data_IF_336875764265
#
_entry.id   IF_336875764265
#
_cell.length_a   1.000
_cell.length_b   1.000
_cell.length_c   1.000
_cell.angle_alpha   90.00
_cell.angle_beta   90.00
_cell.angle_gamma   90.00
#
_symmetry.space_group_name_H-M   'P 1'
#
loop_
_entity.id
_entity.type
_entity.pdbx_description
1 polymer ?
#
# COMPACT_ATOMS: atom_id res chain seq x y z
N UNK A 1 9.46 -16.71 -16.99
CA UNK A 1 8.68 -15.92 -15.96
C UNK A 1 8.90 -16.05 -14.07
N UNK A 2 9.06 -17.38 -14.11
CA UNK A 2 8.81 -17.62 -12.55
C UNK A 2 10.37 -17.28 -11.32
N UNK A 3 11.76 -16.94 -12.47
CA UNK A 3 12.84 -16.49 -11.84
C UNK A 3 12.74 -15.10 -11.44
N UNK A 4 11.99 -14.28 -12.42
CA UNK A 4 11.88 -12.69 -11.85
C UNK A 4 10.39 -12.30 -11.05
N UNK A 5 9.64 -13.65 -11.16
CA UNK A 5 8.68 -13.31 -9.56
C UNK A 5 9.16 -13.62 -8.44
N UNK A 6 9.56 -14.88 -8.76
CA UNK A 6 10.60 -15.08 -7.20
C UNK A 6 11.46 -14.05 -6.35
N UNK A 7 12.24 -13.59 -7.58
CA UNK A 7 12.75 -12.27 -7.40
C UNK A 7 11.88 -11.14 -6.83
N UNK A 8 10.82 -10.70 -8.09
CA UNK A 8 9.67 -9.94 -7.04
C UNK A 8 9.16 -9.62 -5.68
N UNK A 9 8.70 -11.26 -5.32
CA UNK A 9 8.10 -11.77 -4.09
C UNK A 9 8.70 -11.22 -2.70
N UNK A 10 10.14 -11.02 -3.08
CA UNK A 10 11.13 -10.80 -2.05
C UNK A 10 11.19 -9.41 -1.42
N UNK A 11 10.55 -8.54 -2.33
CA UNK A 11 10.00 -7.28 -1.59
C UNK A 11 9.83 -6.72 -0.86
N UNK A 12 10.04 -6.22 -0.02
CA UNK A 12 8.79 -5.70 1.05
C UNK A 12 7.95 -4.55 0.54
N UNK A 13 7.92 -3.92 -0.57
CA UNK A 13 6.72 -3.19 -1.33
C UNK A 13 6.24 -4.10 -2.58
N UNK A 14 6.49 -5.45 -2.61
CA UNK A 14 5.62 -6.43 -3.72
C UNK A 14 4.21 -7.15 -2.91
N UNK A 15 3.51 -6.08 -4.21
CA UNK A 15 2.04 -6.67 -3.66
C UNK A 15 1.36 -5.68 -2.68
N UNK A 16 2.18 -4.85 -1.44
CA UNK A 16 1.69 -3.45 -0.84
C UNK A 16 1.30 -2.14 -1.81
N UNK A 17 -0.10 -1.84 -0.84
CA UNK A 17 -1.32 -0.33 -1.58
C UNK A 17 -0.71 -0.15 -0.21
N UNK A 18 -0.29 1.08 -0.47
CA UNK A 18 0.98 1.94 0.85
C UNK A 18 -0.63 3.14 1.42
N UNK A 19 -0.82 3.25 2.58
CA UNK A 19 -1.81 3.94 3.41
C UNK A 19 -0.88 5.01 3.94
N UNK A 20 -1.61 6.31 4.01
CA UNK A 20 -0.39 7.68 4.62
C UNK A 20 -1.01 7.61 5.63
N UNK A 21 -0.33 7.61 6.78
CA UNK A 21 -0.64 7.53 8.47
C UNK A 21 0.35 8.91 8.99
N UNK A 22 0.31 8.94 10.31
CA UNK A 22 1.24 9.86 11.18
C UNK A 22 1.04 8.50 12.28
N UNK A 23 2.68 8.55 12.99
CA UNK A 23 3.00 8.29 14.23
C UNK A 23 2.88 8.92 15.57
N UNK A 24 2.67 8.57 16.75
CA UNK A 24 2.73 9.27 17.96
C UNK A 24 3.43 10.53 17.79
N UNK A 25 4.72 10.65 16.69
CA UNK A 25 5.74 12.07 17.33
C UNK A 25 4.63 12.69 16.39
N UNK A 26 3.65 12.47 15.31
CA UNK A 26 3.43 13.29 14.07
C UNK A 26 4.15 13.03 12.98
N UNK A 27 5.25 12.27 13.07
CA UNK A 27 5.88 12.26 11.87
C UNK A 27 5.23 10.98 10.89
N UNK A 28 4.86 11.48 9.36
CA UNK A 28 4.16 11.11 8.72
C UNK A 28 5.19 10.06 7.72
N UNK A 29 4.20 8.53 7.61
CA UNK A 29 4.56 7.36 7.54
C UNK A 29 3.77 6.82 6.28
N UNK A 30 4.10 5.39 6.06
CA UNK A 30 2.83 4.62 4.98
C UNK A 30 3.07 3.72 5.54
N UNK A 31 1.83 3.00 5.64
CA UNK A 31 1.60 1.39 6.05
C UNK A 31 1.34 1.07 5.21
N UNK A 32 1.98 -0.94 5.05
CA UNK A 32 2.26 -1.05 4.04
C UNK A 32 1.34 -2.89 4.72
N UNK A 33 0.73 -3.64 4.01
CA UNK A 33 0.36 -5.03 4.37
C UNK A 33 0.71 -5.85 3.38
N UNK A 34 1.13 -6.78 3.76
CA UNK A 34 1.71 -8.12 2.71
C UNK A 34 1.30 -9.57 3.63
N UNK A 35 1.95 -10.58 2.98
CA UNK A 35 2.03 -11.93 3.58
C UNK A 35 2.75 -12.13 4.82
N UNK A 36 3.19 -11.65 5.17
CA UNK A 36 4.85 -11.14 6.36
C UNK A 36 4.06 -10.57 7.64
N UNK A 37 3.47 -9.52 7.27
CA UNK A 37 2.85 -8.51 7.92
C UNK A 37 2.25 -7.04 7.72
N UNK A 38 2.69 -6.39 9.05
CA UNK A 38 2.22 -5.41 8.65
C UNK A 38 3.38 -4.42 8.93
N UNK A 39 3.93 -3.55 7.52
CA UNK A 39 5.31 -2.49 7.66
C UNK A 39 4.65 -1.24 7.49
N UNK A 40 5.83 -0.43 7.94
CA UNK A 40 5.95 1.07 8.18
C UNK A 40 6.95 1.40 7.23
N UNK A 41 6.62 2.82 6.53
CA UNK A 41 7.81 3.31 5.77
C UNK A 41 8.24 4.40 5.64
N UNK A 42 8.96 5.32 5.79
CA UNK A 42 9.44 6.61 5.43
C UNK A 42 10.20 6.89 4.19
N UNK A 43 9.19 7.11 3.42
CA UNK A 43 9.73 7.87 2.16
C UNK A 43 9.83 5.74 1.52
N UNK A 44 11.05 5.52 0.56
CA UNK A 44 11.18 4.23 0.45
C UNK A 44 11.57 3.08 1.62
N UNK A 45 12.06 3.79 2.45
CA UNK A 45 12.87 3.16 3.70
C UNK A 45 11.50 2.39 4.99
N UNK A 46 11.48 1.23 4.83
CA UNK A 46 10.75 0.32 5.87
C UNK A 46 11.77 0.97 7.03
N UNK A 47 10.69 1.25 7.75
CA UNK A 47 10.99 1.38 9.42
C UNK A 47 10.78 0.49 10.24
N UNK A 48 9.76 -0.24 9.90
CA UNK A 48 9.13 -1.17 11.38
C UNK A 48 8.36 -2.42 10.26
N UNK A 49 8.44 -3.83 10.77
CA UNK A 49 7.75 -4.82 10.36
C UNK A 49 7.20 -5.17 11.14
N UNK A 50 6.05 -5.24 11.41
CA UNK A 50 4.96 -6.27 12.64
C UNK A 50 4.48 -7.49 12.08
N UNK A 51 5.14 -8.96 12.46
CA UNK A 51 5.17 -9.91 11.06
C UNK A 51 3.41 -10.18 12.14
N UNK A 52 2.93 -11.34 10.97
CA UNK A 52 1.47 -11.60 11.90
C UNK A 52 1.70 -12.24 12.94
N UNK A 53 3.02 -13.34 13.39
CA UNK A 53 2.76 -14.25 14.41
C UNK A 53 3.04 -13.40 15.68
N UNK A 54 3.14 -12.16 15.66
CA UNK A 54 3.55 -10.97 16.86
C UNK A 54 2.39 -10.32 17.28
N UNK A 55 1.49 -10.33 15.98
CA UNK A 55 0.25 -9.50 15.94
C UNK A 55 -0.84 -10.19 16.62
N UNK A 56 -1.19 -9.70 18.14
CA UNK A 56 -2.04 -10.22 18.91
C UNK A 56 -3.75 -10.08 18.44
N UNK A 57 -3.73 -8.38 18.26
CA UNK A 57 -5.21 -8.08 18.00
C UNK A 57 -4.97 -6.77 17.15
N UNK A 58 -5.54 -6.26 16.00
CA UNK A 58 -5.85 -5.53 15.39
C UNK A 58 -7.35 -4.47 15.78
N UNK A 59 -6.80 -3.18 16.35
CA UNK A 59 -7.95 -2.14 16.51
C UNK A 59 -7.84 -1.05 16.19
N UNK A 60 -8.94 -0.59 15.63
CA UNK A 60 -9.28 1.49 15.45
C UNK A 60 -10.10 1.73 16.28
N UNK A 61 -9.86 2.87 16.49
CA UNK A 61 -10.68 3.56 17.30
C UNK A 61 -10.70 5.15 16.68
N UNK A 62 -11.88 5.57 16.23
CA UNK A 62 -12.10 7.31 15.40
C UNK A 62 -10.90 6.88 14.02
N UNK A 63 -9.96 7.86 14.12
CA UNK A 63 -8.75 7.48 13.42
C UNK A 63 -7.40 7.10 13.57
N UNK A 64 -7.29 6.56 15.10
CA UNK A 64 -6.66 5.12 15.43
C UNK A 64 -6.11 4.41 15.06
N UNK A 65 -5.12 4.01 13.78
CA UNK A 65 -5.14 2.31 13.87
C UNK A 65 -4.41 1.64 15.11
N UNK A 66 -5.01 0.47 15.63
CA UNK A 66 -3.83 0.39 16.53
C UNK A 66 -3.83 -1.08 16.63
N UNK A 67 -2.19 -1.42 16.73
CA UNK A 67 -1.66 -2.80 16.60
C UNK A 67 -1.49 -3.33 17.88
N UNK A 68 -1.81 -4.55 18.78
CA UNK A 68 -0.98 -5.02 19.71
C UNK A 68 -0.26 -6.30 19.67
N UNK A 69 0.82 -6.06 19.95
CA UNK A 69 1.79 -6.89 19.88
C UNK A 69 1.84 -8.08 20.99
N UNK A 70 2.74 -9.14 21.16
CA UNK A 70 2.86 -10.20 22.01
C UNK A 70 4.65 -10.58 21.09
N UNK A 71 5.66 -9.96 21.86
CA UNK A 71 7.06 -10.56 21.42
C UNK A 71 7.88 -10.95 22.69
N UNK A 72 8.18 -12.02 22.84
CA UNK A 72 9.04 -12.21 23.99
C UNK A 72 8.17 -11.85 25.86
N UNK A 73 7.11 -12.20 25.85
CA UNK A 73 5.80 -12.37 26.57
C UNK A 73 5.84 -11.06 26.65
N UNK A 74 6.10 -9.69 26.45
CA UNK A 74 5.84 -8.48 26.53
C UNK A 74 4.95 -7.72 25.57
N UNK A 75 3.61 -7.47 26.52
CA UNK A 75 2.41 -6.78 25.35
C UNK A 75 3.24 -5.20 25.13
N UNK A 76 3.69 -5.34 23.64
CA UNK A 76 3.27 -3.57 23.07
C UNK A 76 2.01 -3.40 22.57
N UNK A 77 1.85 -1.84 22.13
CA UNK A 77 0.65 -1.59 21.31
C UNK A 77 1.15 -0.23 21.21
N UNK A 78 0.90 -0.03 19.62
CA UNK A 78 1.44 0.68 18.85
C UNK A 78 -0.11 1.68 18.05
N UNK A 79 0.34 2.85 17.76
CA UNK A 79 -0.67 3.65 17.12
C UNK A 79 -0.13 4.56 16.02
N UNK A 80 -1.42 4.53 14.88
CA UNK A 80 -0.89 5.56 13.81
C UNK A 80 -2.44 5.75 13.72
N UNK A 81 -2.15 7.40 13.01
CA UNK A 81 -3.42 8.41 12.95
C UNK A 81 -3.34 8.69 11.87
N UNK A 82 -4.32 7.85 10.95
CA UNK A 82 -4.84 7.86 9.82
C UNK A 82 -5.59 9.48 8.94
N UNK A 83 -5.82 9.89 8.02
CA UNK A 83 -6.73 10.72 7.25
C UNK A 83 -8.19 11.46 7.89
N UNK A 84 -8.48 9.97 7.83
CA UNK A 84 -10.03 9.93 8.15
C UNK A 84 -10.33 8.79 8.90
N UNK A 85 -11.47 8.94 9.47
CA UNK A 85 -11.83 7.58 10.20
C UNK A 85 -12.53 6.48 9.12
N UNK A 86 -12.96 6.98 8.11
CA UNK A 86 -12.86 6.05 6.85
C UNK A 86 -11.44 5.51 6.39
N UNK A 87 -10.71 6.06 6.00
CA UNK A 87 -8.85 5.50 5.91
C UNK A 87 -8.89 4.65 6.76
N UNK A 88 -8.69 4.92 8.24
CA UNK A 88 -8.59 4.02 9.47
C UNK A 88 -9.32 2.41 8.98
N UNK A 89 -10.53 2.73 9.25
CA UNK A 89 -11.54 1.72 8.71
C UNK A 89 -11.18 0.87 7.61
N UNK A 90 -10.65 1.58 6.73
CA UNK A 90 -10.76 0.20 5.53
C UNK A 90 -9.10 -0.35 6.16
N UNK A 91 -7.86 0.50 6.32
CA UNK A 91 -6.53 -0.20 6.51
C UNK A 91 -6.60 -1.17 7.61
N UNK A 92 -7.76 -0.79 8.69
CA UNK A 92 -8.06 -2.07 9.59
C UNK A 92 -8.95 -3.07 8.73
N UNK A 93 -9.90 -2.92 7.71
CA UNK A 93 -10.24 -4.11 7.40
C UNK A 93 -8.99 -4.89 6.13
N UNK A 94 -8.71 -4.13 5.56
CA UNK A 94 -7.51 -4.79 4.86
C UNK A 94 -6.40 -5.47 6.14
N UNK A 95 -6.27 -5.17 6.98
CA UNK A 95 -5.54 -6.09 7.99
C UNK A 95 -5.99 -7.19 8.37
N UNK A 96 -6.79 -7.17 8.54
CA UNK A 96 -7.88 -8.45 9.36
C UNK A 96 -7.99 -9.05 8.26
N UNK A 97 -8.02 -9.14 7.04
CA UNK A 97 -8.18 -9.84 6.24
C UNK A 97 -7.57 -10.79 5.45
N UNK A 98 -6.22 -9.77 5.32
CA UNK A 98 -5.00 -10.52 4.68
C UNK A 98 -4.34 -11.30 6.15
N UNK A 99 -4.50 -10.61 7.32
CA UNK A 99 -4.12 -11.58 8.47
C UNK A 99 -4.39 -13.21 8.45
N UNK A 100 -5.89 -13.21 8.21
CA UNK A 100 -7.15 -14.05 8.21
C UNK A 100 -6.55 -14.91 7.26
N UNK A 101 -6.50 -14.48 6.24
CA UNK A 101 -6.00 -14.98 5.35
C UNK A 101 -4.65 -15.92 5.14
N UNK A 102 -3.47 -15.32 5.75
CA UNK A 102 -2.29 -16.16 5.97
C UNK A 102 -2.18 -16.65 7.20
N UNK A 103 -2.79 -16.44 7.92
CA UNK A 103 -2.83 -17.00 9.66
C UNK A 103 -3.72 -18.60 9.61
N UNK A 104 -4.86 -18.42 9.55
CA UNK A 104 -5.94 -19.31 9.65
C UNK A 104 -5.43 -20.94 9.00
N UNK A 105 -5.73 -21.93 10.15
CA UNK A 105 -5.51 -23.16 9.20
C UNK A 105 -6.83 -23.67 8.75
N UNK A 106 -7.83 -23.00 8.39
CA UNK A 106 -9.09 -23.39 7.86
C UNK A 106 -10.31 -21.32 8.09
N UNK A 107 -10.66 -21.41 6.74
CA UNK A 107 -11.42 -20.31 6.68
C UNK A 107 -13.43 -20.43 7.40
N UNK A 108 -13.18 -22.15 7.80
CA UNK A 108 -14.69 -21.99 9.02
C UNK A 108 -13.88 -21.40 10.08
N UNK A 109 -12.67 -21.54 10.95
CA UNK A 109 -12.00 -20.89 11.92
C UNK A 109 -12.25 -19.60 12.20
N UNK A 110 -12.47 -19.21 11.10
CA UNK A 110 -12.47 -17.09 11.17
C UNK A 110 -13.69 -16.68 12.30
N UNK A 111 -12.67 -15.85 13.11
CA UNK A 111 -13.54 -15.77 14.04
C UNK A 111 -14.40 -14.02 13.21
N UNK A 112 -15.97 -13.84 13.46
CA UNK A 112 -16.13 -12.58 13.71
C UNK A 112 -15.68 -11.33 14.67
N UNK A 113 -14.97 -10.65 13.86
CA UNK A 113 -13.66 -9.83 14.79
C UNK A 113 -14.84 -8.60 14.54
N UNK A 114 -14.80 -7.79 15.93
CA UNK A 114 -15.54 -6.80 16.17
C UNK A 114 -14.76 -5.49 16.99
N UNK A 115 -14.58 -4.55 16.56
CA UNK A 115 -14.15 -3.26 16.94
C UNK A 115 -14.78 -2.17 17.60
N UNK A 116 -14.81 -1.35 18.64
CA UNK A 116 -15.43 -0.44 19.05
C UNK A 116 -16.24 -0.95 20.07
N UNK A 117 -15.94 -0.07 21.50
CA UNK A 117 -16.20 -0.43 22.93
C UNK A 117 -16.67 0.64 23.77
N UNK A 118 -16.98 1.86 23.53
CA UNK A 118 -17.41 2.63 24.15
C UNK A 118 -19.25 2.66 24.30
N UNK A 119 -19.80 2.98 25.34
CA UNK A 119 -21.26 2.62 25.68
C UNK A 119 -22.24 3.93 24.99
N UNK A 120 -21.02 4.89 24.68
CA UNK A 120 -21.67 5.88 23.89
C UNK A 120 -21.51 5.49 22.16
N UNK A 121 -20.67 4.78 22.02
CA UNK A 121 -20.61 4.66 20.21
C UNK A 121 -21.48 3.66 19.38
N UNK A 122 -22.62 4.43 18.65
CA UNK A 122 -23.66 3.88 18.13
C UNK A 122 -22.58 2.84 16.64
N UNK A 123 -21.16 3.44 16.36
CA UNK A 123 -20.63 2.54 15.49
C UNK A 123 -19.49 1.44 16.24
N UNK A 124 -20.58 0.48 16.15
CA UNK A 124 -19.57 -0.99 16.42
C UNK A 124 -19.21 -1.11 14.73
N UNK A 125 -17.84 -1.53 14.43
CA UNK A 125 -17.45 -2.28 12.97
C UNK A 125 -17.47 -3.37 13.50
N UNK A 126 -18.20 -4.39 12.52
CA UNK A 126 -18.17 -5.70 12.94
C UNK A 126 -17.56 -5.90 10.96
N UNK A 127 -16.48 -7.30 11.35
CA UNK A 127 -15.96 -7.78 10.07
C UNK A 127 -16.15 -9.23 10.31
N UNK A 128 -16.60 -9.67 9.17
CA UNK A 128 -16.84 -11.53 9.19
C UNK A 128 -15.90 -11.88 7.87
N UNK A 129 -15.27 -12.72 7.99
CA UNK A 129 -14.39 -13.04 7.03
C UNK A 129 -15.13 -14.23 5.88
N UNK A 130 -14.81 -13.77 4.32
CA UNK A 130 -15.66 -14.66 3.49
C UNK A 130 -14.45 -14.87 2.48
N UNK A 131 -14.62 -16.04 2.06
CA UNK A 131 -13.87 -16.82 1.28
C UNK A 131 -12.87 -17.76 1.82
N UNK A 132 -12.06 -18.34 0.56
CA UNK A 132 -11.03 -19.43 1.40
C UNK A 132 -9.50 -18.65 1.89
N UNK A 133 -9.03 -19.43 2.89
CA UNK A 133 -7.84 -19.02 3.34
C UNK A 133 -6.93 -19.83 2.69
N UNK A 134 -5.19 -18.91 2.83
CA UNK A 134 -4.45 -19.28 1.78
C UNK A 134 -3.99 -21.15 1.78
N UNK A 135 -3.99 -21.62 2.51
CA UNK A 135 -3.94 -23.17 3.31
C UNK A 135 -4.89 -23.95 2.40
N UNK A 136 -6.30 -23.65 2.38
CA UNK A 136 -7.31 -24.10 1.67
C UNK A 136 -7.22 -24.39 0.00
N UNK A 137 -6.47 -22.71 -0.42
CA UNK A 137 -5.69 -22.59 -1.47
C UNK A 137 -5.22 -23.44 -2.36
N UNK A 138 -3.74 -23.51 -1.15
CA UNK A 138 -2.37 -24.28 -1.87
C UNK A 138 -2.95 -25.64 -1.59
N UNK A 139 -3.77 -25.95 -1.07
CA UNK A 139 -4.25 -27.46 -1.19
C UNK A 139 -5.04 -28.29 -2.23
N UNK A 140 -5.89 -27.07 -2.86
CA UNK A 140 -6.80 -27.22 -3.46
C UNK A 140 -6.08 -27.67 -4.95
N UNK A 141 -6.51 -29.14 -5.98
CA UNK A 141 -5.95 -29.41 -6.62
C UNK A 141 -6.50 -28.83 -8.08
N UNK A 142 -7.83 -28.60 -8.34
CA UNK A 142 -8.12 -27.70 -9.47
C UNK A 142 -7.67 -26.27 -9.65
N UNK A 143 -7.00 -26.08 -8.63
CA UNK A 143 -5.62 -24.33 -9.14
C UNK A 143 -4.39 -24.93 -9.53
N UNK A 144 -4.18 -26.55 -9.41
CA UNK A 144 -3.06 -26.75 -10.82
C UNK A 144 -2.78 -26.76 -12.01
N UNK A 145 -3.35 -25.46 -12.57
CA UNK A 145 -3.03 -25.57 -13.97
C UNK A 145 -1.53 -25.47 -14.47
N UNK A 146 -1.62 -26.35 -16.00
CA UNK A 146 -0.44 -26.10 -16.46
C UNK A 146 -0.13 -25.01 -17.04
N UNK A 147 1.39 -24.62 -16.72
CA UNK A 147 1.61 -23.51 -17.08
C UNK A 147 1.32 -23.09 -18.75
N UNK A 148 1.05 -22.35 -19.37
CA UNK A 148 0.48 -21.92 -20.55
C UNK A 148 1.47 -21.19 -21.36
N UNK A 149 1.72 -21.57 -22.27
CA UNK A 149 2.67 -21.77 -23.18
C UNK A 149 2.86 -20.22 -24.05
N UNK A 150 3.77 -19.14 -23.11
CA UNK A 150 3.86 -18.19 -23.20
C UNK A 150 4.80 -17.50 -24.28
N UNK A 151 4.11 -17.36 -25.81
CA UNK A 151 5.19 -16.92 -27.35
C UNK A 151 4.97 -16.11 -27.43
N UNK A 152 6.05 -15.06 -26.56
CA UNK A 152 6.26 -13.16 -26.56
C UNK A 152 7.43 -12.91 -28.00
N UNK A 153 6.34 -12.74 -28.78
CA UNK A 153 6.76 -12.18 -30.28
C UNK A 153 7.82 -10.89 -30.05
N UNK A 154 8.91 -10.79 -30.08
CA UNK A 154 9.94 -9.72 -30.34
C UNK A 154 9.41 -8.68 -31.06
N UNK A 155 8.47 -8.15 -31.20
CA UNK A 155 8.33 -7.20 -32.37
C UNK A 155 8.97 -6.01 -32.29
N UNK A 156 10.87 -6.33 -32.74
CA UNK A 156 11.17 -5.56 -33.30
C UNK A 156 10.93 -4.16 -33.72
N UNK A 157 10.55 -3.14 -33.18
CA UNK A 157 10.07 -2.30 -33.43
C UNK A 157 11.64 -1.52 -34.01
N UNK A 158 11.95 -1.62 -35.46
CA UNK A 158 12.86 -0.12 -35.30
C UNK A 158 12.72 0.75 -35.27
N UNK A 159 13.24 0.82 -34.03
CA UNK A 159 13.76 2.43 -33.73
C UNK A 159 14.35 3.15 -35.30
N UNK A 160 13.61 3.90 -35.37
CA UNK A 160 14.22 4.96 -36.47
C UNK A 160 14.80 5.52 -35.87
N UNK A 161 15.95 5.60 -35.21
CA UNK A 161 16.90 6.90 -34.59
C UNK A 161 16.78 8.08 -34.95
N UNK A 162 16.29 8.85 -34.21
CA UNK A 162 16.47 10.64 -34.46
C UNK A 162 18.13 10.50 -34.78
N UNK A 163 18.77 11.28 -35.56
CA UNK A 163 19.60 11.49 -35.73
C UNK A 163 20.25 12.94 -34.19
N UNK A 164 21.51 12.41 -33.59
CA UNK A 164 22.17 13.45 -32.75
C UNK A 164 21.71 14.69 -33.50
N UNK A 165 21.59 16.05 -32.33
CA UNK A 165 21.47 17.33 -32.49
C UNK A 165 22.68 17.87 -32.67
N UNK A 166 22.70 18.64 -33.93
CA UNK A 166 24.58 19.46 -34.18
C UNK A 166 23.84 20.97 -33.37
N UNK A 167 24.96 21.42 -32.66
CA UNK A 167 25.33 22.07 -32.36
C UNK A 167 25.10 23.59 -32.60
N UNK A 168 24.87 24.46 -31.79
CA UNK A 168 24.62 26.04 -32.87
C UNK A 168 25.83 26.34 -32.96
N UNK A 169 26.47 27.18 -34.32
CA UNK A 169 26.40 28.53 -34.24
C UNK A 169 26.04 29.23 -35.13
N UNK A 170 25.59 30.83 -34.38
CA UNK A 170 25.71 31.88 -35.48
C UNK A 170 23.91 32.53 -36.47
N UNK A 171 23.71 33.65 -36.09
CA UNK A 171 22.60 34.16 -36.35
C UNK A 171 22.88 34.98 -37.58
N UNK A 172 21.61 34.84 -38.30
CA UNK A 172 21.44 36.57 -38.72
C UNK A 172 19.57 36.28 -39.04
N UNK A 173 19.02 37.70 -38.77
CA UNK A 173 18.06 38.22 -39.06
C UNK A 173 16.68 37.10 -39.58
N UNK A 174 15.49 36.79 -39.05
CA UNK A 174 14.51 37.00 -39.66
C UNK A 174 13.13 36.73 -38.41
N UNK A 175 12.68 37.81 -38.07
CA UNK A 175 11.75 37.69 -36.79
C UNK A 175 10.44 36.63 -37.51
N UNK A 176 9.59 36.52 -36.13
CA UNK A 176 8.41 36.24 -36.52
C UNK A 176 7.97 35.98 -35.08
N UNK A 177 7.16 37.06 -34.71
CA UNK A 177 6.07 37.20 -33.22
C UNK A 177 5.84 36.13 -32.76
N UNK A 178 5.87 36.71 -31.36
CA UNK A 178 5.31 36.37 -29.51
C UNK A 178 4.00 35.06 -30.01
N UNK A 179 4.36 34.32 -29.14
CA UNK A 179 3.12 33.97 -28.07
C UNK A 179 3.26 33.79 -26.48
N UNK A 180 2.11 34.44 -25.35
CA UNK A 180 2.88 34.89 -24.07
C UNK A 180 2.50 33.63 -23.26
N UNK A 181 4.22 33.50 -22.99
CA UNK A 181 4.30 32.62 -21.50
C UNK A 181 3.47 32.90 -19.76
N UNK A 182 2.24 32.13 -19.80
CA UNK A 182 1.00 32.71 -18.62
C UNK A 182 2.08 32.17 -17.10
N UNK A 183 2.49 33.21 -16.65
CA UNK A 183 3.10 33.48 -15.33
C UNK A 183 1.76 33.98 -14.16
N UNK A 184 1.41 32.92 -13.55
CA UNK A 184 0.69 32.70 -12.45
C UNK A 184 1.73 33.74 -11.71
N UNK A 185 1.32 34.93 -10.91
CA UNK A 185 2.03 35.45 -10.08
C UNK A 185 0.54 36.75 -9.33
N UNK A 186 0.33 36.13 -8.19
CA UNK A 186 -0.92 37.20 -7.71
C UNK A 186 -0.20 38.46 -7.45
N UNK A 187 -1.01 39.59 -7.45
CA UNK A 187 -1.16 40.51 -6.41
C UNK A 187 -2.87 41.12 -6.01
N UNK A 188 -2.63 41.17 -5.04
CA UNK A 188 -3.56 42.39 -3.98
C UNK A 188 -3.01 43.56 -4.54
N UNK A 189 -4.89 44.01 -4.90
CA UNK A 189 -4.77 46.15 -4.57
C UNK A 189 -6.18 46.15 -4.58
N UNK A 190 -6.95 47.06 -4.10
CA UNK A 190 -6.44 47.70 -3.03
C UNK A 190 -7.74 49.28 -2.70
N UNK A 191 -7.77 49.42 -2.24
CA UNK A 191 -9.12 50.62 -1.39
C UNK A 191 -9.34 51.95 -2.60
N UNK A 192 -10.05 52.59 -2.42
CA UNK A 192 -10.28 54.00 -1.34
C UNK A 192 -11.40 54.28 0.04
#
# INVERSE_FOLDING_TARGET
>A
ESNFLRKACTLDTYGVDPHPVKDHRGNQLYLGINHLGILTFQGSRKTNHFRWVEVHKINYEGKMFIIHLIYQEKKTTVGFKCPTGAACRHVWRCAIEQMLFFTLPSSADAPSVVTGGSFFSWSSSKFRYSGRVEKEILEDPALRRDEPSITRSSLRRKANSVPATPSTPIASDLGYSSLPRSNHSADSRLDP
#
